data_IF_595252844491
#
_entry.id   IF_595252844491
#
_cell.length_a   1.000
_cell.length_b   1.000
_cell.length_c   1.000
_cell.angle_alpha   90.00
_cell.angle_beta   90.00
_cell.angle_gamma   90.00
#
_symmetry.space_group_name_H-M   'P 1'
#
loop_
_entity.id
_entity.type
_entity.pdbx_description
1 polymer ?
#
# COMPACT_ATOMS: atom_id res chain seq x y z
N UNK A 1 17.99 -11.67 -20.25
CA UNK A 1 18.42 -12.76 -19.50
C UNK A 1 17.99 -13.76 -19.31
N UNK A 2 18.49 -15.30 -19.02
CA UNK A 2 17.90 -16.44 -19.10
C UNK A 2 18.06 -17.20 -17.72
N UNK A 3 18.40 -16.76 -16.73
CA UNK A 3 18.68 -16.67 -15.36
C UNK A 3 17.22 -16.46 -14.46
N UNK A 4 16.43 -17.79 -14.13
CA UNK A 4 15.17 -17.52 -13.25
C UNK A 4 15.25 -18.62 -11.93
N UNK A 5 15.10 -17.65 -10.95
CA UNK A 5 14.53 -18.61 -9.36
C UNK A 5 12.49 -18.52 -9.83
N UNK A 6 12.32 -20.05 -9.20
CA UNK A 6 10.91 -21.06 -9.29
C UNK A 6 10.77 -21.46 -8.14
N UNK A 7 9.99 -20.72 -7.18
CA UNK A 7 9.40 -21.67 -6.20
C UNK A 7 9.31 -22.82 -6.24
N UNK A 8 9.83 -23.75 -5.82
CA UNK A 8 9.54 -24.75 -5.53
C UNK A 8 8.23 -25.21 -3.73
N UNK A 9 7.35 -25.69 -3.88
CA UNK A 9 6.39 -25.84 -2.98
C UNK A 9 6.25 -27.56 -2.61
N UNK A 10 6.60 -28.05 -1.79
CA UNK A 10 6.03 -29.27 -1.01
C UNK A 10 5.05 -29.29 -0.49
N UNK A 11 4.17 -30.05 -1.63
CA UNK A 11 3.01 -30.38 -1.09
C UNK A 11 2.26 -31.94 -0.66
N UNK A 12 1.10 -32.34 -0.12
CA UNK A 12 0.76 -33.63 0.02
C UNK A 12 0.60 -34.59 -0.78
N UNK A 13 -0.19 -33.56 -1.88
CA UNK A 13 -1.22 -34.49 -2.85
C UNK A 13 -0.88 -32.82 -3.97
N UNK A 14 0.41 -33.39 -4.97
CA UNK A 14 0.02 -33.05 -5.93
C UNK A 14 -0.78 -32.73 -7.10
N UNK A 15 -1.12 -33.64 -7.06
CA UNK A 15 -3.12 -33.80 -8.04
C UNK A 15 -3.57 -32.89 -8.05
N UNK A 16 -4.03 -33.14 -6.58
CA UNK A 16 -5.45 -32.05 -6.03
C UNK A 16 -5.14 -30.59 -6.44
N UNK A 17 -3.53 -30.44 -5.60
CA UNK A 17 -3.01 -29.43 -6.08
C UNK A 17 -2.97 -28.71 -7.32
N UNK A 18 -2.28 -29.28 -7.69
CA UNK A 18 -2.08 -28.77 -9.51
C UNK A 18 -4.08 -28.76 -10.23
N UNK A 19 -4.96 -29.25 -9.69
CA UNK A 19 -6.56 -29.23 -10.24
C UNK A 19 -7.38 -27.74 -9.60
N UNK A 20 -6.48 -27.60 -8.59
CA UNK A 20 -7.13 -26.57 -7.71
C UNK A 20 -6.52 -25.03 -7.96
N UNK A 21 -4.89 -24.95 -8.24
CA UNK A 21 -4.51 -24.21 -9.18
C UNK A 21 -4.81 -23.62 -10.62
N UNK A 22 -5.64 -24.83 -11.48
CA UNK A 22 -5.73 -24.25 -12.99
C UNK A 22 -7.09 -23.90 -12.96
N UNK A 23 -7.92 -24.19 -11.56
CA UNK A 23 -9.39 -23.95 -11.65
C UNK A 23 -9.21 -22.24 -11.11
N UNK A 24 -8.42 -21.82 -11.12
CA UNK A 24 -8.10 -20.35 -10.63
C UNK A 24 -6.91 -19.88 -11.69
N UNK A 25 -6.74 -20.45 -12.73
CA UNK A 25 -6.14 -19.71 -14.12
C UNK A 25 -4.81 -20.57 -14.58
N UNK A 26 -4.20 -20.80 -13.54
CA UNK A 26 -2.54 -21.69 -13.82
C UNK A 26 -2.57 -22.64 -14.42
N UNK A 27 -1.65 -22.60 -15.61
CA UNK A 27 -1.39 -23.44 -17.02
C UNK A 27 -0.52 -24.44 -16.47
N UNK A 28 -0.85 -25.49 -16.66
CA UNK A 28 -0.28 -26.90 -16.60
C UNK A 28 1.43 -26.73 -17.47
N UNK A 29 2.57 -27.06 -17.34
CA UNK A 29 3.72 -26.91 -18.05
C UNK A 29 4.19 -28.36 -18.29
N UNK A 30 4.38 -28.86 -17.31
CA UNK A 30 4.74 -30.30 -17.10
C UNK A 30 4.24 -30.78 -15.98
N UNK A 31 4.48 -32.25 -15.89
CA UNK A 31 4.09 -33.02 -15.03
C UNK A 31 4.28 -34.31 -15.14
N UNK A 32 5.51 -34.65 -13.79
CA UNK A 32 6.12 -36.42 -13.36
C UNK A 32 5.44 -37.11 -12.65
N UNK A 33 5.60 -38.25 -12.81
CA UNK A 33 5.13 -39.47 -11.89
C UNK A 33 3.86 -39.94 -11.91
N UNK A 34 3.34 -39.58 -13.07
CA UNK A 34 1.85 -39.95 -13.63
C UNK A 34 1.35 -41.29 -13.16
N UNK A 35 1.92 -42.48 -12.56
CA UNK A 35 2.17 -43.76 -12.79
C UNK A 35 2.11 -44.25 -11.70
N UNK A 36 0.95 -45.28 -10.70
CA UNK A 36 0.69 -45.05 -8.90
C UNK A 36 0.34 -44.61 -8.74
N UNK A 37 0.88 -43.82 -7.30
CA UNK A 37 -0.28 -43.15 -6.31
C UNK A 37 -0.36 -41.95 -6.38
N UNK A 38 -0.34 -41.51 -7.76
CA UNK A 38 -0.63 -39.89 -8.01
C UNK A 38 0.99 -38.92 -8.65
N UNK A 39 0.44 -37.87 -9.01
CA UNK A 39 1.84 -36.92 -9.47
C UNK A 39 2.86 -36.90 -8.51
N UNK A 40 3.93 -37.14 -9.01
CA UNK A 40 5.22 -36.59 -7.93
C UNK A 40 5.88 -35.20 -8.12
N UNK A 41 5.20 -34.34 -9.39
CA UNK A 41 5.53 -33.04 -9.35
C UNK A 41 4.64 -32.44 -10.41
N UNK A 42 4.71 -31.10 -10.64
CA UNK A 42 4.00 -30.32 -11.17
C UNK A 42 4.93 -28.94 -11.62
N UNK A 43 5.10 -28.57 -13.05
CA UNK A 43 5.28 -26.76 -13.04
C UNK A 43 3.79 -26.24 -13.74
N UNK A 44 3.49 -25.47 -13.01
CA UNK A 44 2.86 -24.83 -13.47
C UNK A 44 2.96 -23.35 -14.22
N UNK A 45 2.33 -22.45 -14.85
CA UNK A 45 2.75 -20.81 -15.42
C UNK A 45 1.30 -20.22 -14.86
N UNK A 46 1.49 -18.71 -14.47
CA UNK A 46 0.59 -17.85 -14.48
C UNK A 46 1.13 -16.26 -15.21
N UNK A 47 0.94 -16.23 -16.22
CA UNK A 47 1.67 -15.53 -17.09
C UNK A 47 2.70 -15.62 -17.25
N UNK A 48 3.74 -14.77 -16.79
CA UNK A 48 5.08 -15.07 -17.22
C UNK A 48 5.61 -15.94 -16.28
N UNK A 49 5.22 -15.99 -15.08
CA UNK A 49 5.56 -16.64 -13.93
C UNK A 49 5.41 -17.95 -13.76
N UNK A 50 6.04 -18.93 -12.78
CA UNK A 50 6.27 -19.88 -13.00
C UNK A 50 6.38 -20.97 -11.25
N UNK A 51 5.31 -21.60 -11.23
CA UNK A 51 5.52 -22.36 -9.41
C UNK A 51 5.53 -23.85 -9.70
N UNK A 52 6.73 -24.29 -8.63
CA UNK A 52 6.60 -26.44 -8.95
C UNK A 52 5.72 -26.53 -7.66
N UNK A 53 5.15 -27.67 -7.94
CA UNK A 53 4.64 -28.43 -6.89
C UNK A 53 5.59 -29.56 -7.03
N UNK A 54 5.86 -30.03 -5.78
CA UNK A 54 6.71 -31.67 -5.60
C UNK A 54 6.04 -32.53 -4.21
N UNK A 55 5.85 -33.99 -4.66
CA UNK A 55 5.22 -34.65 -3.12
C UNK A 55 6.21 -34.73 -2.05
N UNK A 56 6.09 -34.81 -1.06
CA UNK A 56 6.44 -35.18 0.30
C UNK A 56 6.51 -33.75 1.27
N UNK A 57 5.61 -33.02 1.15
CA UNK A 57 4.95 -32.11 1.69
C UNK A 57 3.88 -32.74 2.52
N UNK A 58 3.73 -31.65 3.89
CA UNK A 58 2.95 -31.92 4.79
C UNK A 58 1.97 -31.71 5.02
N UNK A 59 0.37 -31.60 5.80
CA UNK A 59 -0.80 -30.62 6.17
C UNK A 59 -0.19 -30.30 7.13
N UNK A 60 -0.69 -28.79 7.14
CA UNK A 60 -0.57 -28.21 8.59
C UNK A 60 -1.97 -27.87 8.78
N UNK A 61 -2.04 -27.16 10.25
CA UNK A 61 -2.99 -26.60 11.07
C UNK A 61 -2.65 -25.19 11.47
N UNK A 62 -1.51 -24.90 11.44
CA UNK A 62 -0.91 -23.61 11.15
C UNK A 62 -1.77 -22.42 10.63
N UNK A 63 -1.66 -21.44 11.44
CA UNK A 63 -2.38 -20.32 11.42
C UNK A 63 -2.26 -19.47 9.98
N UNK A 64 -0.33 -19.84 9.78
CA UNK A 64 0.06 -19.39 8.34
C UNK A 64 1.45 -20.14 7.82
N UNK A 65 1.53 -20.41 6.14
CA UNK A 65 2.91 -21.54 6.16
C UNK A 65 4.25 -20.03 6.18
N UNK A 66 5.31 -20.87 6.31
CA UNK A 66 6.29 -19.96 5.98
C UNK A 66 6.63 -19.37 4.85
N UNK A 67 5.43 -19.65 3.67
CA UNK A 67 5.66 -19.03 2.44
C UNK A 67 4.47 -18.47 2.05
N UNK A 68 4.49 -17.48 1.63
CA UNK A 68 3.59 -16.77 1.11
C UNK A 68 3.73 -16.94 -0.45
N UNK A 69 2.51 -16.86 -1.44
CA UNK A 69 2.53 -16.46 -3.22
C UNK A 69 2.46 -14.94 -3.15
N UNK A 70 2.49 -13.70 -3.78
CA UNK A 70 2.05 -12.76 -4.42
C UNK A 70 1.92 -13.43 -5.97
N UNK A 71 0.76 -13.06 -5.89
CA UNK A 71 0.18 -13.26 -7.70
C UNK A 71 -0.48 -11.94 -7.98
N UNK A 72 0.34 -11.10 -8.81
CA UNK A 72 -0.12 -9.90 -9.88
C UNK A 72 -1.44 -10.29 -10.42
N UNK A 73 -2.65 -10.23 -10.79
CA UNK A 73 -3.53 -10.04 -11.47
C UNK A 73 -4.66 -8.67 -11.99
N UNK A 74 -5.42 -8.99 -12.68
CA UNK A 74 -6.21 -7.54 -12.64
C UNK A 74 -7.55 -8.00 -12.48
N UNK A 75 -8.08 -9.10 -12.00
CA UNK A 75 -9.24 -9.53 -11.66
C UNK A 75 -9.74 -9.88 -9.89
N UNK A 76 -8.86 -9.31 -9.14
CA UNK A 76 -9.11 -9.33 -7.40
C UNK A 76 -10.84 -9.49 -6.97
N UNK A 77 -11.50 -8.55 -8.13
CA UNK A 77 -13.04 -8.83 -7.20
C UNK A 77 -13.91 -9.71 -8.46
N UNK A 78 -13.59 -10.52 -9.33
CA UNK A 78 -13.76 -11.60 -9.93
C UNK A 78 -13.28 -12.82 -9.26
N UNK A 79 -11.90 -12.54 -9.04
CA UNK A 79 -11.58 -13.41 -8.15
C UNK A 79 -12.25 -13.92 -7.08
N UNK A 80 -12.75 -12.96 -6.15
CA UNK A 80 -13.24 -13.36 -5.00
C UNK A 80 -14.92 -13.56 -5.10
N UNK A 81 -15.51 -13.24 -6.07
CA UNK A 81 -16.63 -13.86 -6.34
C UNK A 81 -16.60 -15.31 -6.53
N UNK A 82 -15.45 -15.87 -7.65
CA UNK A 82 -15.32 -17.16 -7.90
C UNK A 82 -15.08 -18.20 -6.26
N UNK A 83 -14.05 -17.12 -5.71
CA UNK A 83 -13.83 -18.42 -4.60
C UNK A 83 -14.20 -18.42 -3.30
N UNK A 84 -15.21 -16.99 -3.10
CA UNK A 84 -15.32 -16.73 -1.91
C UNK A 84 -16.35 -18.22 -1.00
N UNK A 85 -16.81 -18.84 -1.57
CA UNK A 85 -17.87 -19.96 -1.49
C UNK A 85 -16.95 -21.53 -1.28
N UNK A 86 -15.36 -21.50 -1.36
CA UNK A 86 -14.72 -22.49 -1.83
C UNK A 86 -13.26 -23.02 -1.32
N UNK A 87 -13.12 -21.39 -0.39
CA UNK A 87 -11.42 -21.30 -0.13
C UNK A 87 -11.55 -21.00 1.23
N UNK A 88 -10.53 -21.00 2.01
CA UNK A 88 -10.73 -19.97 2.86
C UNK A 88 -9.97 -18.67 2.50
N UNK A 89 -11.14 -17.60 3.16
CA UNK A 89 -10.93 -16.14 2.98
C UNK A 89 -10.47 -15.82 3.91
N UNK A 90 -9.48 -15.43 3.94
CA UNK A 90 -8.31 -14.90 5.47
C UNK A 90 -8.49 -13.37 5.17
N UNK A 91 -8.65 -12.18 3.73
CA UNK A 91 -8.70 -11.51 4.22
C UNK A 91 -9.74 -10.66 2.79
N UNK A 92 -11.20 -10.62 2.52
CA UNK A 92 -11.62 -10.02 1.49
C UNK A 92 -11.33 -9.00 0.87
N UNK A 93 -11.61 -8.56 -0.36
CA UNK A 93 -11.05 -7.24 -1.33
C UNK A 93 -11.31 -6.09 -0.82
N UNK A 94 -9.76 -5.78 -0.50
CA UNK A 94 -9.52 -4.47 0.58
C UNK A 94 -8.64 -3.53 -0.41
N UNK A 95 -8.71 -2.49 -0.23
CA UNK A 95 -7.37 -1.29 -0.76
C UNK A 95 -6.10 -1.39 0.18
N UNK A 96 -5.23 -1.69 0.00
CA UNK A 96 -4.07 -0.99 1.05
C UNK A 96 -3.49 0.31 1.27
N UNK A 97 -2.93 1.14 1.93
CA UNK A 97 -2.35 2.24 2.08
C UNK A 97 -1.31 2.47 0.76
N UNK A 98 -0.88 1.30 0.74
CA UNK A 98 0.37 1.58 -0.22
C UNK A 98 -0.28 1.45 -1.83
N UNK A 99 -1.27 1.46 -2.40
CA UNK A 99 -2.17 1.77 -3.33
C UNK A 99 -2.40 0.24 -4.02
N UNK A 100 -2.43 -0.89 -3.57
CA UNK A 100 -3.19 -1.96 -3.96
C UNK A 100 -4.15 -2.16 -3.72
N UNK A 101 -5.23 -3.12 -3.98
CA UNK A 101 -6.13 -3.76 -4.24
C UNK A 101 -5.36 -5.52 -4.18
N UNK A 102 -6.28 -5.99 -3.20
CA UNK A 102 -5.74 -6.95 -2.44
C UNK A 102 -6.95 -8.05 -2.06
N UNK A 103 -6.75 -9.68 -2.27
CA UNK A 103 -7.42 -10.71 -1.41
C UNK A 103 -6.43 -11.36 -1.36
N UNK A 104 -6.83 -11.82 0.09
CA UNK A 104 -6.15 -12.77 0.61
C UNK A 104 -6.81 -14.36 1.07
N UNK A 105 -6.45 -15.23 0.68
CA UNK A 105 -7.20 -16.74 0.38
C UNK A 105 -6.01 -17.48 0.76
N UNK A 106 -6.38 -18.93 1.23
CA UNK A 106 -5.36 -20.11 1.66
C UNK A 106 -6.08 -21.05 0.46
N UNK A 107 -4.99 -21.30 -0.42
CA UNK A 107 -5.67 -22.79 -1.27
C UNK A 107 -5.33 -24.05 -0.45
N UNK A 108 -5.29 -25.42 -1.37
CA UNK A 108 -6.22 -26.23 -0.82
C UNK A 108 -4.40 -27.16 -0.03
N UNK A 109 -3.48 -26.52 0.08
CA UNK A 109 -2.22 -27.06 1.20
C UNK A 109 -2.08 -25.72 2.50
N UNK A 110 -2.93 -24.79 2.74
CA UNK A 110 -3.39 -23.51 3.52
C UNK A 110 -2.33 -22.46 3.44
N UNK A 111 -1.31 -22.99 2.11
CA UNK A 111 -0.30 -21.61 2.27
C UNK A 111 -1.45 -20.23 1.85
N UNK A 112 -0.52 -18.82 2.69
CA UNK A 112 -1.60 -17.84 1.69
C UNK A 112 -1.21 -17.57 0.62
N UNK A 113 -2.13 -16.88 -0.63
CA UNK A 113 -1.96 -16.28 -1.49
C UNK A 113 -2.54 -15.13 -1.40
N UNK A 114 -2.57 -14.22 -1.64
CA UNK A 114 -2.23 -12.54 -2.36
C UNK A 114 -2.48 -12.30 -3.17
N UNK A 115 -3.73 -12.23 -3.71
CA UNK A 115 -3.97 -12.03 -5.42
C UNK A 115 -4.25 -10.38 -5.10
N UNK A 116 -3.21 -9.28 -5.72
CA UNK A 116 -3.07 -8.03 -6.05
C UNK A 116 -3.00 -7.11 -7.48
N UNK A 117 -4.20 -6.29 -7.19
CA UNK A 117 -3.84 -5.27 -8.39
C UNK A 117 -3.46 -4.09 -8.02
N UNK A 118 -3.27 -2.88 -8.97
CA UNK A 118 -3.33 -1.74 -8.65
C UNK A 118 -4.59 -1.10 -8.31
N UNK A 119 -4.93 -0.55 -7.19
CA UNK A 119 -6.17 -0.01 -6.81
C UNK A 119 -6.32 1.29 -7.63
N UNK A 120 -7.18 2.49 -7.33
CA UNK A 120 -7.63 3.34 -8.28
C UNK A 120 -6.83 4.26 -7.87
N UNK A 121 -6.61 4.47 -6.31
CA UNK A 121 -5.55 5.18 -5.62
C UNK A 121 -3.83 5.03 -6.04
N UNK A 122 -3.47 3.85 -6.37
CA UNK A 122 -2.37 3.03 -7.17
C UNK A 122 -2.18 3.83 -8.44
N UNK A 123 -2.63 3.50 -9.15
CA UNK A 123 -3.43 3.66 -10.69
C UNK A 123 -3.02 5.38 -10.95
N UNK A 124 -3.61 5.84 -9.96
CA UNK A 124 -3.80 7.80 -9.62
C UNK A 124 -1.75 8.32 -9.53
N UNK A 125 -1.27 7.53 -8.94
CA UNK A 125 -0.33 7.95 -8.10
C UNK A 125 0.88 7.91 -8.81
N UNK A 126 0.48 6.31 -9.70
CA UNK A 126 1.76 6.33 -11.32
C UNK A 126 1.34 7.05 -12.11
N UNK A 127 0.14 7.47 -12.43
CA UNK A 127 -0.36 8.56 -13.44
C UNK A 127 0.32 10.22 -13.29
N UNK A 128 0.49 10.19 -11.71
CA UNK A 128 0.53 11.55 -11.61
C UNK A 128 2.28 11.69 -11.83
N UNK A 129 2.91 10.42 -11.25
CA UNK A 129 4.22 10.57 -10.80
C UNK A 129 5.09 10.59 -12.52
N UNK A 130 4.13 9.52 -13.05
CA UNK A 130 4.88 9.59 -14.83
C UNK A 130 4.21 10.42 -15.49
N UNK A 131 3.34 11.16 -15.27
CA UNK A 131 3.20 12.46 -16.09
C UNK A 131 2.00 11.32 -17.45
N UNK A 132 1.70 10.64 -16.90
CA UNK A 132 0.60 9.58 -17.70
C UNK A 132 -0.94 10.27 -17.38
N UNK A 133 -1.38 11.40 -18.47
CA UNK A 133 -2.77 11.41 -18.40
C UNK A 133 -3.97 10.63 -18.42
N UNK A 134 -3.52 9.67 -18.95
CA UNK A 134 -4.84 8.52 -19.10
C UNK A 134 -4.88 7.69 -18.10
N UNK A 135 -3.60 7.02 -17.35
CA UNK A 135 -3.84 6.19 -16.39
C UNK A 135 -4.68 7.35 -15.16
N UNK A 136 -4.43 8.80 -15.34
CA UNK A 136 -5.12 9.69 -14.34
C UNK A 136 -6.20 9.28 -14.34
N UNK A 137 -6.89 9.66 -15.57
CA UNK A 137 -8.52 9.79 -16.38
C UNK A 137 -8.84 8.42 -15.90
N UNK A 138 -8.35 7.16 -16.13
CA UNK A 138 -9.11 5.69 -15.76
C UNK A 138 -9.02 5.44 -14.08
N UNK A 139 -7.93 6.04 -13.37
CA UNK A 139 -8.42 6.07 -11.68
C UNK A 139 -9.43 7.04 -11.08
N UNK A 140 -9.44 7.70 -12.20
CA UNK A 140 -10.55 9.56 -11.69
C UNK A 140 -12.55 8.47 -12.09
N UNK A 141 -12.47 7.63 -13.09
CA UNK A 141 -13.35 7.44 -13.91
C UNK A 141 -13.92 6.10 -13.06
N UNK A 142 -13.18 5.21 -11.95
CA UNK A 142 -13.03 4.25 -11.02
C UNK A 142 -14.02 4.67 -10.06
N UNK A 143 -14.23 6.28 -9.25
CA UNK A 143 -15.14 6.36 -8.66
C UNK A 143 -15.10 6.14 -6.80
N UNK A 144 -13.77 5.24 -6.85
CA UNK A 144 -13.67 4.99 -5.69
C UNK A 144 -12.31 6.40 -4.90
N UNK A 145 -11.54 6.83 -5.32
CA UNK A 145 -10.98 7.73 -4.83
C UNK A 145 -11.69 9.03 -3.70
N UNK A 146 -11.44 8.75 -2.32
CA UNK A 146 -11.45 9.82 -1.70
C UNK A 146 -10.71 11.34 -1.46
N UNK A 147 -11.56 12.38 -1.24
CA UNK A 147 -10.89 13.73 -1.28
C UNK A 147 -9.71 14.16 -1.22
N UNK A 148 -9.16 13.29 0.11
CA UNK A 148 -7.89 13.23 0.45
C UNK A 148 -6.79 12.64 -0.42
N UNK A 149 -6.96 11.43 -1.23
CA UNK A 149 -6.53 10.71 -1.87
C UNK A 149 -6.18 11.86 -3.47
N UNK A 150 -7.01 12.33 -3.72
CA UNK A 150 -7.40 13.55 -4.68
C UNK A 150 -6.19 14.55 -4.49
N UNK A 151 -6.49 14.72 -3.05
CA UNK A 151 -5.78 15.96 -2.36
C UNK A 151 -3.87 15.29 -2.66
N UNK A 152 -4.00 14.51 -1.99
CA UNK A 152 -2.49 13.79 -2.09
C UNK A 152 -1.66 13.47 -3.44
N UNK A 153 -2.71 13.29 -4.37
CA UNK A 153 -2.36 13.09 -5.42
C UNK A 153 -1.84 15.19 -6.27
N UNK A 154 -2.81 15.53 -6.51
CA UNK A 154 -2.77 17.38 -6.44
C UNK A 154 -1.53 17.99 -5.97
N UNK A 155 -0.82 17.02 -4.39
CA UNK A 155 0.21 17.61 -3.77
C UNK A 155 1.68 17.06 -4.72
N UNK A 156 1.37 15.77 -4.97
CA UNK A 156 2.36 14.44 -5.57
C UNK A 156 2.92 15.57 -6.97
N UNK A 157 1.62 16.01 -8.12
CA UNK A 157 2.22 16.96 -9.38
C UNK A 157 3.20 18.23 -9.34
N UNK A 158 3.58 18.93 -7.70
CA UNK A 158 3.77 19.97 -7.71
C UNK A 158 5.45 18.97 -6.69
N UNK A 159 5.65 18.27 -6.85
CA UNK A 159 6.93 17.65 -6.20
C UNK A 159 8.32 17.18 -7.67
N UNK A 160 7.51 17.03 -8.58
CA UNK A 160 8.47 16.46 -9.92
C UNK A 160 8.98 17.46 -10.72
N UNK A 161 9.66 17.06 -11.57
CA UNK A 161 10.52 18.40 -12.78
C UNK A 161 9.59 18.58 -14.16
N UNK A 162 7.95 17.69 -13.97
CA UNK A 162 7.01 18.32 -14.98
C UNK A 162 5.72 18.16 -14.52
N UNK A 163 5.87 19.46 -14.05
CA UNK A 163 4.32 19.63 -13.47
C UNK A 163 3.20 20.00 -14.56
N UNK A 164 2.58 18.72 -14.89
CA UNK A 164 1.84 18.49 -16.10
C UNK A 164 0.30 19.47 -15.35
N UNK A 165 0.55 20.92 -16.02
CA UNK A 165 -0.82 21.80 -15.47
C UNK A 165 -2.04 21.26 -16.02
N UNK A 166 -2.05 19.97 -17.37
CA UNK A 166 -3.49 19.46 -17.48
C UNK A 166 -4.20 18.39 -16.21
N UNK A 167 -3.36 17.65 -15.39
CA UNK A 167 -3.03 16.56 -14.12
C UNK A 167 -3.50 17.51 -13.05
N UNK A 168 -2.90 18.79 -12.75
CA UNK A 168 -3.37 19.83 -11.81
C UNK A 168 -5.10 20.23 -11.98
N UNK A 169 -5.22 20.64 -13.62
CA UNK A 169 -6.66 20.97 -13.61
C UNK A 169 -7.66 19.70 -13.64
N UNK A 170 -7.08 18.53 -13.71
CA UNK A 170 -7.81 17.04 -13.95
C UNK A 170 -8.47 16.96 -12.38
N UNK A 171 -7.43 16.96 -11.66
CA UNK A 171 -7.75 16.59 -10.06
C UNK A 171 -8.42 17.94 -9.61
N UNK A 172 -8.13 18.72 -9.07
CA UNK A 172 -9.41 20.12 -8.89
C UNK A 172 -10.86 19.64 -9.48
N UNK A 173 -10.83 19.70 -10.96
CA UNK A 173 -12.19 18.82 -11.47
C UNK A 173 -12.49 18.13 -10.95
N UNK A 174 -12.08 16.72 -10.58
CA UNK A 174 -12.59 16.10 -9.64
C UNK A 174 -12.73 16.25 -7.92
N UNK A 175 -12.47 17.20 -7.74
CA UNK A 175 -12.75 17.63 -6.21
C UNK A 175 -11.42 17.82 -5.37
N UNK A 176 -10.30 17.47 -6.04
CA UNK A 176 -8.75 17.86 -5.46
C UNK A 176 -8.77 19.15 -4.63
N UNK A 177 -8.56 19.15 -3.41
CA UNK A 177 -8.02 20.43 -2.50
C UNK A 177 -7.40 20.49 -2.29
N UNK A 178 -6.14 21.60 -2.87
CA UNK A 178 -5.16 22.17 -2.28
C UNK A 178 -4.83 22.72 -1.05
N UNK A 179 -3.43 21.88 -0.35
CA UNK A 179 -3.81 22.59 0.91
C UNK A 179 -3.06 23.69 1.12
N UNK A 180 -4.16 24.50 2.24
CA UNK A 180 -3.82 26.18 2.25
C UNK A 180 -2.54 25.96 2.44
N UNK A 181 -2.42 27.60 2.09
CA UNK A 181 -0.96 28.17 2.19
C UNK A 181 -0.49 28.76 3.73
N UNK A 182 0.41 28.15 3.86
CA UNK A 182 0.83 28.60 5.51
C UNK A 182 1.96 29.89 5.03
N UNK A 183 1.84 31.17 5.96
CA UNK A 183 3.04 31.67 6.05
C UNK A 183 4.38 30.86 6.15
N UNK A 184 5.01 31.59 5.48
CA UNK A 184 6.65 31.00 6.04
C UNK A 184 7.00 31.28 7.48
N UNK A 185 6.71 32.48 7.89
CA UNK A 185 7.27 32.81 9.34
C UNK A 185 6.78 32.04 10.43
N UNK A 186 4.98 31.63 9.68
CA UNK A 186 3.96 30.54 10.89
C UNK A 186 5.10 29.81 10.68
N UNK A 187 5.39 28.80 9.56
CA UNK A 187 6.10 27.28 9.27
C UNK A 187 7.36 27.20 10.17
N UNK A 188 8.10 29.01 9.95
CA UNK A 188 9.69 28.93 10.59
C UNK A 188 9.65 28.77 12.50
N UNK A 189 7.81 28.78 12.55
CA UNK A 189 7.65 28.50 14.09
C UNK A 189 7.39 27.56 14.99
N UNK A 190 7.67 27.00 14.03
CA UNK A 190 7.05 25.01 14.12
C UNK A 190 8.48 24.45 14.13
N UNK A 191 9.48 24.94 13.76
CA UNK A 191 10.49 23.84 13.10
C UNK A 191 11.13 23.67 14.65
N UNK A 192 11.82 22.83 15.02
CA UNK A 192 11.86 22.33 16.53
C UNK A 192 12.28 21.00 16.81
N UNK A 193 12.77 20.43 17.55
CA UNK A 193 12.91 18.93 18.44
C UNK A 193 11.51 19.39 19.51
N UNK A 194 10.99 17.82 19.02
CA UNK A 194 9.44 18.12 20.17
C UNK A 194 9.26 16.27 20.59
N UNK A 195 8.98 16.29 22.20
CA UNK A 195 9.48 15.04 22.77
C UNK A 195 8.04 14.91 23.64
N UNK A 196 8.05 13.78 23.81
CA UNK A 196 7.03 12.82 25.09
C UNK A 196 7.75 12.60 26.27
N UNK A 197 7.25 12.58 27.72
CA UNK A 197 7.84 12.16 28.61
C UNK A 197 8.70 10.73 28.77
N UNK A 198 7.86 9.46 27.79
CA UNK A 198 8.38 8.42 28.05
C UNK A 198 9.16 8.42 26.68
N UNK A 199 10.15 9.09 26.12
CA UNK A 199 11.04 9.80 25.08
C UNK A 199 11.03 9.44 23.97
N UNK A 200 9.66 9.35 23.50
CA UNK A 200 9.27 9.51 22.02
C UNK A 200 9.88 11.10 21.07
N UNK A 201 10.51 10.91 20.75
CA UNK A 201 10.80 12.23 19.60
C UNK A 201 10.03 12.89 17.99
N UNK A 202 9.88 13.64 17.96
CA UNK A 202 9.91 14.14 16.11
C UNK A 202 11.14 15.71 16.51
N UNK A 203 11.41 15.45 15.53
CA UNK A 203 12.23 16.73 14.70
C UNK A 203 11.63 17.15 13.12
N UNK A 204 11.11 18.38 13.47
CA UNK A 204 10.04 19.14 12.30
C UNK A 204 11.01 20.13 12.11
N UNK A 205 11.45 20.30 10.28
CA UNK A 205 12.48 20.62 9.56
C UNK A 205 11.52 21.35 8.54
N UNK A 206 11.91 22.60 8.09
CA UNK A 206 11.07 23.29 6.96
C UNK A 206 12.11 23.17 5.91
N UNK A 207 11.81 23.10 4.76
CA UNK A 207 13.15 22.44 3.54
C UNK A 207 11.87 22.87 2.01
N UNK A 208 12.39 23.91 1.52
CA UNK A 208 11.26 24.14 0.37
C UNK A 208 9.70 25.02 0.48
N UNK A 209 9.73 25.71 1.75
CA UNK A 209 8.90 26.05 1.86
C UNK A 209 7.46 25.00 2.47
N UNK A 210 7.95 23.54 2.97
CA UNK A 210 7.27 22.64 3.09
C UNK A 210 7.71 21.87 4.73
N UNK A 211 6.61 21.61 5.74
CA UNK A 211 7.40 20.96 6.75
C UNK A 211 7.61 19.52 6.39
N UNK A 212 8.76 18.92 7.50
CA UNK A 212 9.11 17.79 7.55
C UNK A 212 8.95 17.09 9.16
N UNK A 213 8.78 16.07 9.31
CA UNK A 213 8.98 15.02 10.61
C UNK A 213 9.49 14.07 10.08
N UNK A 214 10.58 13.99 11.15
CA UNK A 214 11.36 12.80 11.15
C UNK A 214 11.20 11.96 12.58
N UNK A 215 10.03 11.20 12.81
CA UNK A 215 9.92 10.15 14.18
C UNK A 215 11.32 9.64 14.58
N UNK A 216 11.99 10.00 15.78
CA UNK A 216 13.66 9.44 15.62
C UNK A 216 14.56 9.53 14.74
N UNK A 217 15.06 8.46 14.51
CA UNK A 217 16.16 8.31 13.54
C UNK A 217 15.37 7.74 12.40
N UNK A 218 14.22 7.81 11.85
CA UNK A 218 13.73 7.42 10.57
C UNK A 218 13.76 8.25 9.39
N UNK A 219 13.37 8.23 7.97
CA UNK A 219 13.34 8.77 7.21
C UNK A 219 12.44 10.23 7.39
N UNK A 220 12.23 11.19 7.58
CA UNK A 220 11.78 12.50 7.09
C UNK A 220 10.78 12.26 6.26
N UNK A 221 8.97 12.63 6.61
CA UNK A 221 8.43 13.03 5.63
C UNK A 221 7.23 13.93 5.83
N UNK A 222 6.85 14.45 4.37
CA UNK A 222 6.52 15.53 4.14
C UNK A 222 4.78 15.88 4.82
N UNK A 223 4.53 16.95 5.48
CA UNK A 223 3.45 17.51 6.26
C UNK A 223 2.74 18.88 5.22
N UNK A 224 1.44 17.95 5.24
CA UNK A 224 0.21 19.21 4.59
C UNK A 224 -0.29 19.58 5.40
N UNK A 225 -0.85 21.46 5.23
CA UNK A 225 -1.22 21.81 6.00
C UNK A 225 -3.01 21.41 5.81
N UNK A 226 -3.64 21.24 6.64
CA UNK A 226 -5.25 20.79 7.14
C UNK A 226 -5.95 22.80 7.09
N UNK A 227 -4.96 23.46 8.25
CA UNK A 227 -4.93 24.64 8.67
C UNK A 227 -3.87 25.25 8.73
N UNK A 228 -3.79 26.48 9.44
CA UNK A 228 -2.58 26.99 9.73
C UNK A 228 -1.68 26.26 11.34
N UNK A 229 -2.05 25.50 11.97
CA UNK A 229 -1.68 25.24 13.28
C UNK A 229 -1.74 23.04 12.89
N UNK A 230 -2.81 22.52 11.70
CA UNK A 230 -2.77 21.67 12.23
C UNK A 230 -2.46 21.15 10.40
N UNK A 231 -1.13 20.04 10.37
CA UNK A 231 -0.89 19.13 9.20
C UNK A 231 -1.14 17.86 9.27
N UNK A 232 -1.04 16.93 7.96
CA UNK A 232 -1.41 15.50 7.60
C UNK A 232 -0.30 15.04 6.59
N UNK A 233 0.78 13.82 7.00
CA UNK A 233 1.42 13.48 6.38
C UNK A 233 0.39 12.87 4.97
N UNK A 234 1.47 12.69 3.85
CA UNK A 234 0.70 11.88 2.27
C UNK A 234 1.03 10.39 2.56
N UNK A 235 1.97 10.08 3.00
CA UNK A 235 2.41 8.28 2.86
C UNK A 235 1.67 7.09 3.96
N UNK A 236 0.56 7.74 4.74
CA UNK A 236 0.35 6.59 5.68
C UNK A 236 -1.39 7.22 6.54
N UNK A 237 -1.95 6.90 5.89
CA UNK A 237 -3.76 6.98 6.33
C UNK A 237 -3.69 6.89 8.08
N UNK A 238 -2.81 5.91 8.32
CA UNK A 238 -2.98 6.05 9.60
C UNK A 238 -1.98 6.68 10.90
N UNK A 239 -1.27 7.80 9.91
CA UNK A 239 -0.21 8.31 10.88
C UNK A 239 -0.57 9.88 11.44
N UNK A 240 -2.36 9.81 11.22
CA UNK A 240 -3.19 11.22 11.93
C UNK A 240 -2.71 12.09 11.56
N UNK A 241 -3.03 13.31 12.26
CA UNK A 241 -3.09 15.00 11.98
C UNK A 241 -1.67 14.97 13.00
N UNK A 242 -0.76 15.82 12.85
CA UNK A 242 0.02 16.89 13.39
C UNK A 242 -0.64 18.55 14.01
N UNK A 243 -0.75 18.19 15.27
CA UNK A 243 -1.11 20.10 15.85
C UNK A 243 -0.44 20.50 16.34
N UNK A 244 0.30 21.81 16.21
CA UNK A 244 1.44 22.76 16.71
C UNK A 244 0.34 23.59 18.02
N UNK A 245 0.72 23.35 19.17
CA UNK A 245 0.24 24.43 20.34
C UNK A 245 0.92 25.68 20.45
N UNK A 246 0.21 26.45 20.31
CA UNK A 246 0.92 27.70 20.42
C UNK A 246 0.47 28.58 22.00
N UNK A 247 1.08 29.08 22.58
CA UNK A 247 0.98 29.75 23.99
C UNK A 247 1.50 31.32 23.75
N UNK A 248 0.92 32.37 23.98
CA UNK A 248 1.80 33.43 23.38
C UNK A 248 2.07 34.12 22.63
N UNK A 249 1.85 33.22 21.76
CA UNK A 249 2.57 33.37 19.81
C UNK A 249 3.66 32.30 20.46
N UNK A 250 4.16 31.89 20.89
CA UNK A 250 5.35 30.83 20.81
C UNK A 250 4.58 29.32 20.26
N UNK A 251 5.55 28.63 19.98
CA UNK A 251 5.04 27.36 19.74
C UNK A 251 5.93 26.76 20.77
N UNK A 252 4.90 25.68 21.84
CA UNK A 252 5.42 25.21 23.15
C UNK A 252 5.17 23.54 22.98
N UNK A 253 4.36 23.21 21.71
CA UNK A 253 4.60 21.92 21.84
C UNK A 253 3.90 21.22 20.25
N UNK A 254 3.14 20.17 20.38
CA UNK A 254 2.59 20.09 19.65
C UNK A 254 1.77 18.35 19.84
N UNK A 255 0.86 17.86 19.15
CA UNK A 255 -0.07 16.85 19.48
C UNK A 255 -0.27 15.94 18.17
N UNK A 256 -0.26 14.66 18.13
CA UNK A 256 -0.56 13.60 17.08
C UNK A 256 -1.51 13.22 17.98
N UNK A 257 -2.93 13.01 16.52
CA UNK A 257 -3.83 12.36 16.62
C UNK A 257 -4.14 11.15 15.45
N UNK A 258 -4.01 9.67 16.03
CA UNK A 258 -4.08 8.94 15.41
C UNK A 258 -5.92 8.20 16.08
N UNK A 259 -6.57 8.24 15.23
CA UNK A 259 -8.17 8.03 15.86
C UNK A 259 -8.44 8.53 17.33
N UNK A 260 -8.86 7.70 17.69
CA UNK A 260 -8.78 8.04 19.71
C UNK A 260 -7.82 8.29 20.41
N UNK A 261 -6.68 8.11 19.73
CA UNK A 261 -5.31 8.19 20.97
C UNK A 261 -4.82 9.41 20.16
N UNK A 262 -4.66 10.83 21.27
CA UNK A 262 -3.38 11.62 21.36
C UNK A 262 -2.22 11.47 21.92
N UNK A 263 -0.99 11.86 21.73
CA UNK A 263 -0.15 11.97 21.78
C UNK A 263 0.35 13.43 22.30
N UNK A 264 0.92 14.00 23.25
CA UNK A 264 1.32 15.19 23.12
C UNK A 264 2.65 14.92 23.60
N UNK A 265 3.01 16.27 22.82
CA UNK A 265 4.63 16.28 22.83
C UNK A 265 5.33 17.50 23.01
N UNK A 266 6.11 17.78 24.17
CA UNK A 266 6.56 19.20 24.24
C UNK A 266 8.14 19.94 23.50
N UNK A 267 8.05 20.70 23.19
CA UNK A 267 8.94 21.58 22.44
C UNK A 267 10.47 21.23 23.31
N UNK A 268 11.36 21.21 23.05
CA UNK A 268 12.50 20.73 23.44
C UNK A 268 13.33 22.39 23.27
N UNK A 269 13.44 22.72 24.66
CA UNK A 269 14.44 24.11 24.44
C UNK A 269 15.51 23.80 23.79
#
# INVERSE_FOLDING_TARGET
>A
MKDKVVPMIHVPDVRATVDWYQSIGFKVLDTYGNEGDGLSFAILSFGNSQVMFNQGGQSSTAFRRDVDLYVYTEKVDDLYQKLKDRVDVVERPHNTFYGMRELIVRDVNRFWITFGQPSAFGTLMTGVREGNIDLVRIALDSGDLKPDRLTAALITTSAGDKTNDEIVELLKRAGAVAPPEVDIGTLKSYVGKYKTEDGFEINITLNYGKLFAAPGSQEPFTLFAIDSLTFTPIAFEDYGTLTFNVEGGETVGCSIRNGAHETRLKRVM
#
